data_IF_777838642731
#
_entry.id   IF_777838642731
#
_cell.length_a   1.000
_cell.length_b   1.000
_cell.length_c   1.000
_cell.angle_alpha   90.00
_cell.angle_beta   90.00
_cell.angle_gamma   90.00
#
_symmetry.space_group_name_H-M   'P 1'
#
loop_
_entity.id
_entity.type
_entity.pdbx_description
1 polymer ?
#
# COMPACT_ATOMS: atom_id res chain seq x y z
N UNK A 1 -4.05 -28.37 -1.31
CA UNK A 1 -3.24 -27.29 -1.20
C UNK A 1 -4.61 -25.70 -1.01
N UNK A 2 -4.77 -25.27 -0.03
CA UNK A 2 -5.36 -24.19 0.48
C UNK A 2 -5.43 -23.36 -1.12
N UNK A 3 -6.12 -22.37 -1.60
CA UNK A 3 -5.99 -21.65 -2.80
C UNK A 3 -4.90 -20.74 -2.49
N UNK A 4 -3.52 -19.81 -3.18
CA UNK A 4 -2.59 -19.05 -2.49
C UNK A 4 -3.24 -17.81 -2.37
N UNK A 5 -4.34 -17.61 -3.34
CA UNK A 5 -5.42 -16.29 -2.62
C UNK A 5 -6.43 -16.53 -1.47
N UNK A 6 -6.71 -17.45 -1.20
CA UNK A 6 -7.38 -17.53 0.19
C UNK A 6 -6.62 -17.28 1.15
N UNK A 7 -5.23 -18.18 1.29
CA UNK A 7 -4.03 -18.23 2.62
C UNK A 7 -3.68 -16.85 2.43
N UNK A 8 -3.26 -15.87 1.03
CA UNK A 8 -3.19 -14.41 1.69
C UNK A 8 -4.59 -13.62 1.90
N UNK A 9 -5.64 -13.68 1.54
CA UNK A 9 -7.18 -12.74 2.48
C UNK A 9 -7.28 -13.35 3.79
N UNK A 10 -6.64 -14.79 4.20
CA UNK A 10 -6.56 -14.85 5.44
C UNK A 10 -5.27 -14.29 6.46
N UNK A 11 -4.08 -14.50 6.04
CA UNK A 11 -3.03 -12.99 6.18
C UNK A 11 -3.80 -11.86 6.35
N UNK A 12 -4.78 -11.25 5.63
CA UNK A 12 -5.09 -9.84 5.71
C UNK A 12 -5.82 -9.99 7.18
N UNK A 13 -6.74 -10.93 7.43
CA UNK A 13 -7.50 -10.56 8.95
C UNK A 13 -6.66 -10.51 10.31
N UNK A 14 -5.67 -11.42 9.88
CA UNK A 14 -4.45 -11.44 10.86
C UNK A 14 -4.47 -9.94 11.14
N UNK A 15 -3.72 -9.48 10.09
CA UNK A 15 -3.04 -8.40 10.11
C UNK A 15 -3.63 -6.68 10.79
N UNK A 16 -4.86 -7.59 10.00
CA UNK A 16 -6.03 -6.22 10.90
C UNK A 16 -6.32 -6.15 11.97
N UNK A 17 -6.70 -7.63 12.35
CA UNK A 17 -6.73 -7.49 13.84
C UNK A 17 -5.98 -7.32 14.88
N UNK A 18 -4.05 -7.29 14.55
CA UNK A 18 -3.25 -7.29 15.57
C UNK A 18 -3.29 -5.42 15.07
N UNK A 19 -3.33 -4.80 14.01
CA UNK A 19 -3.29 -3.24 14.11
C UNK A 19 -4.20 -2.73 15.08
N UNK A 20 -5.76 -3.32 14.87
CA UNK A 20 -6.98 -3.01 15.85
C UNK A 20 -6.41 -3.07 17.22
N UNK A 21 -5.40 -3.76 17.63
CA UNK A 21 -5.14 -4.30 18.96
C UNK A 21 -3.89 -3.92 19.27
N UNK A 22 -2.90 -2.81 18.61
CA UNK A 22 -1.75 -2.15 18.21
C UNK A 22 -1.81 -1.73 19.78
N UNK A 23 -0.96 -2.02 20.88
CA UNK A 23 -0.71 -1.85 22.40
C UNK A 23 0.07 -0.22 22.13
N UNK A 24 0.26 0.25 21.20
CA UNK A 24 0.85 1.57 20.91
C UNK A 24 0.09 3.12 20.76
N UNK A 25 -2.29 2.35 20.96
CA UNK A 25 -2.48 3.20 20.70
C UNK A 25 -3.66 2.81 21.73
N UNK A 26 -4.44 3.69 22.30
CA UNK A 26 -5.63 3.25 23.46
C UNK A 26 -6.92 3.44 22.49
N UNK A 27 -7.05 1.92 21.71
CA UNK A 27 -8.32 2.61 21.01
C UNK A 27 -9.68 2.21 22.14
N UNK A 28 -10.30 3.16 21.44
CA UNK A 28 -11.72 3.37 21.96
C UNK A 28 -12.70 2.11 21.04
N UNK A 29 -14.10 1.72 21.03
CA UNK A 29 -14.97 1.25 20.21
C UNK A 29 -15.00 1.64 19.29
N UNK A 30 -15.18 3.36 19.59
CA UNK A 30 -15.36 3.88 17.93
C UNK A 30 -14.28 4.25 17.24
N UNK A 31 -13.10 4.88 17.66
CA UNK A 31 -11.61 4.96 16.98
C UNK A 31 -11.41 3.46 16.12
N UNK A 32 -11.49 1.98 17.09
CA UNK A 32 -11.60 0.63 16.60
C UNK A 32 -12.75 0.57 14.93
N UNK A 33 -13.67 1.27 15.33
CA UNK A 33 -14.42 0.80 14.06
C UNK A 33 -14.23 1.44 12.82
N UNK A 34 -13.70 2.92 13.24
CA UNK A 34 -13.57 3.50 12.40
C UNK A 34 -12.20 2.66 11.26
N UNK A 35 -11.03 2.48 11.89
CA UNK A 35 -9.96 1.92 11.41
C UNK A 35 -10.14 0.83 10.59
N UNK A 36 -11.48 -0.21 11.23
CA UNK A 36 -11.34 -1.66 10.72
C UNK A 36 -12.17 -1.13 9.01
N UNK A 37 -13.47 -0.27 8.94
CA UNK A 37 -14.43 0.07 7.95
C UNK A 37 -13.06 0.92 7.22
N UNK A 38 -11.81 1.91 7.12
CA UNK A 38 -11.31 2.19 6.74
C UNK A 38 -10.55 1.26 6.05
N UNK A 39 -9.69 0.20 6.77
CA UNK A 39 -9.08 -1.08 6.06
C UNK A 39 -9.83 -1.46 4.87
N UNK A 40 -10.87 -2.07 5.69
CA UNK A 40 -12.03 -3.32 4.46
C UNK A 40 -12.06 -1.84 3.61
N UNK A 41 -12.49 -1.07 3.54
CA UNK A 41 -12.49 -0.33 2.25
C UNK A 41 -11.36 0.01 1.29
N UNK A 42 -10.52 0.16 1.63
CA UNK A 42 -9.34 1.18 1.00
C UNK A 42 -8.12 -0.10 0.43
N UNK A 43 -8.09 -1.05 1.68
CA UNK A 43 -7.09 -2.32 1.59
C UNK A 43 -7.33 -3.34 0.89
N UNK A 44 -8.48 -3.56 0.92
CA UNK A 44 -9.11 -4.35 0.43
C UNK A 44 -9.75 -4.60 -1.43
N UNK A 45 -10.67 -5.26 -1.95
CA UNK A 45 -11.17 -4.70 -3.40
C UNK A 45 -10.14 -4.33 -4.42
N UNK A 46 -9.18 -4.89 -4.82
CA UNK A 46 -7.93 -4.86 -5.69
C UNK A 46 -7.60 -6.10 -6.20
N UNK A 47 -6.79 -6.12 -7.24
CA UNK A 47 -6.79 -7.48 -8.10
C UNK A 47 -5.32 -8.01 -7.18
N UNK A 48 -4.93 -7.73 -6.29
CA UNK A 48 -4.08 -8.08 -5.18
C UNK A 48 -2.35 -8.13 -5.64
N UNK A 49 -2.37 -7.86 -7.42
CA UNK A 49 -1.20 -8.70 -7.94
C UNK A 49 0.11 -8.45 -7.65
N UNK A 50 0.17 -6.82 -6.80
CA UNK A 50 1.34 -6.34 -6.55
C UNK A 50 2.21 -7.53 -5.12
N UNK A 51 0.66 -7.28 -3.92
CA UNK A 51 0.90 -8.18 -3.51
C UNK A 51 0.90 -10.14 -2.94
N UNK A 52 0.29 -10.46 -4.75
CA UNK A 52 0.60 -11.88 -4.78
C UNK A 52 1.74 -11.95 -5.69
N UNK A 53 2.32 -10.93 -5.88
CA UNK A 53 3.88 -11.53 -6.58
C UNK A 53 4.68 -11.30 -6.10
N UNK A 54 4.52 -11.04 -4.74
CA UNK A 54 5.79 -11.16 -3.85
C UNK A 54 6.06 -12.66 -3.33
N UNK A 55 4.72 -13.34 -2.90
CA UNK A 55 4.79 -14.97 -2.40
C UNK A 55 4.91 -15.62 -3.95
N UNK A 56 4.80 -15.36 -5.27
CA UNK A 56 5.16 -16.24 -6.30
C UNK A 56 6.44 -15.56 -6.38
N UNK A 57 7.25 -14.62 -6.41
CA UNK A 57 8.61 -14.39 -7.12
C UNK A 57 9.59 -15.07 -5.48
N UNK A 58 8.86 -15.37 -4.19
CA UNK A 58 9.29 -16.06 -3.69
C UNK A 58 9.37 -17.70 -3.59
N UNK A 59 8.52 -18.09 -4.04
CA UNK A 59 8.17 -19.70 -4.10
C UNK A 59 9.25 -19.73 -5.56
N UNK A 60 9.36 -19.14 -6.57
CA UNK A 60 10.10 -19.01 -7.62
C UNK A 60 11.67 -19.07 -7.48
N UNK A 61 12.22 -18.04 -6.46
CA UNK A 61 13.48 -18.34 -6.09
C UNK A 61 13.61 -19.02 -4.94
N UNK A 62 12.99 -19.77 -5.06
CA UNK A 62 13.06 -21.21 -3.42
C UNK A 62 13.01 -22.78 -4.34
N UNK A 63 13.12 -22.34 -5.57
CA UNK A 63 13.35 -23.01 -7.03
C UNK A 63 12.61 -24.62 -6.85
N UNK A 64 11.25 -24.41 -6.72
CA UNK A 64 10.16 -25.50 -6.57
C UNK A 64 10.09 -26.08 -5.17
N UNK A 65 10.79 -25.41 -4.29
CA UNK A 65 10.43 -25.94 -2.79
C UNK A 65 9.18 -25.48 -2.02
N UNK A 66 8.75 -26.02 -1.33
CA UNK A 66 7.22 -25.96 -0.78
C UNK A 66 7.88 -25.19 -0.28
N UNK A 67 7.32 -23.53 0.35
CA UNK A 67 6.72 -22.89 1.50
C UNK A 67 6.07 -23.56 2.83
N UNK A 68 7.25 -23.40 3.87
CA UNK A 68 7.06 -23.30 5.20
C UNK A 68 5.69 -22.57 5.51
N UNK A 69 4.76 -22.76 6.66
CA UNK A 69 3.57 -21.85 6.99
C UNK A 69 4.25 -20.21 7.58
N UNK A 70 5.26 -20.80 8.25
CA UNK A 70 5.94 -19.08 8.74
C UNK A 70 6.75 -18.94 7.06
N UNK A 71 7.47 -19.24 6.19
CA UNK A 71 7.99 -18.46 5.05
C UNK A 71 6.13 -17.88 4.39
N UNK A 72 5.17 -18.53 4.25
CA UNK A 72 4.05 -18.18 3.43
C UNK A 72 3.48 -17.22 4.29
N UNK A 73 3.36 -17.41 5.22
CA UNK A 73 2.69 -16.07 6.84
C UNK A 73 3.93 -14.97 6.50
N UNK A 74 4.97 -14.91 5.90
CA UNK A 74 6.01 -13.88 6.22
C UNK A 74 5.91 -12.79 4.73
N UNK A 75 5.82 -13.80 3.79
CA UNK A 75 5.52 -14.03 2.08
C UNK A 75 4.24 -12.86 1.98
N UNK A 76 3.45 -13.63 2.34
CA UNK A 76 1.95 -12.80 2.69
C UNK A 76 2.12 -11.83 3.52
N UNK A 77 2.32 -11.65 4.64
CA UNK A 77 2.58 -10.30 5.70
C UNK A 77 3.17 -8.91 4.55
N UNK A 78 4.36 -9.22 3.70
CA UNK A 78 5.46 -8.43 3.25
C UNK A 78 4.37 -8.03 1.96
N UNK A 79 3.63 -8.82 0.78
CA UNK A 79 2.65 -8.58 -0.04
C UNK A 79 1.40 -7.23 0.63
N UNK A 80 1.17 -7.78 1.55
CA UNK A 80 0.10 -6.91 2.56
C UNK A 80 0.47 -5.47 2.57
N UNK A 81 1.83 -5.63 3.01
CA UNK A 81 2.50 -4.37 3.37
C UNK A 81 2.81 -3.24 1.77
N UNK A 82 3.09 -4.02 0.94
CA UNK A 82 3.08 -3.04 -0.61
C UNK A 82 1.67 -2.51 -0.91
N UNK A 83 -0.07 -3.79 -0.84
CA UNK A 83 -1.07 -3.35 -0.69
C UNK A 83 -1.51 -1.99 0.49
N UNK A 84 -0.88 -2.25 1.18
CA UNK A 84 -1.34 -0.76 2.16
C UNK A 84 -0.36 0.48 1.63
N UNK A 85 0.71 -0.19 1.55
CA UNK A 85 1.82 1.25 0.50
C UNK A 85 0.50 1.53 -0.58
N UNK A 86 0.32 0.86 -1.35
CA UNK A 86 -0.52 1.37 -2.50
C UNK A 86 -1.83 1.86 -2.23
N UNK A 87 -2.62 1.55 -1.18
CA UNK A 87 -3.94 2.24 -0.93
C UNK A 87 -3.40 3.51 -0.06
N UNK A 88 -2.11 3.68 0.55
CA UNK A 88 -1.87 4.96 1.38
C UNK A 88 -2.00 6.13 0.04
N UNK A 89 -1.53 5.78 -1.15
CA UNK A 89 -0.99 6.96 -2.19
C UNK A 89 -2.52 6.92 -2.96
N UNK A 90 -3.21 5.72 -3.15
CA UNK A 90 -4.61 5.93 -3.53
C UNK A 90 -5.61 7.17 -3.21
N UNK A 91 -5.48 6.55 -2.00
CA UNK A 91 -6.33 7.27 -0.99
C UNK A 91 -6.00 9.01 -1.38
N UNK A 92 -4.70 9.04 -1.16
CA UNK A 92 -4.43 10.69 -1.42
C UNK A 92 -4.12 11.12 -2.84
N UNK A 93 -3.86 10.72 -3.68
CA UNK A 93 -3.94 10.34 -5.16
C UNK A 93 -5.80 10.78 -5.33
N UNK A 94 -6.73 9.98 -5.07
CA UNK A 94 -8.36 10.84 -5.32
C UNK A 94 -8.73 12.28 -4.67
N UNK A 95 -7.85 12.16 -3.55
CA UNK A 95 -7.87 13.93 -3.17
C UNK A 95 -7.49 14.66 -4.35
N UNK A 96 -6.02 14.38 -4.56
CA UNK A 96 -5.38 15.61 -5.46
C UNK A 96 -5.79 15.07 -6.79
N UNK A 97 -6.63 14.48 -7.27
CA UNK A 97 -7.39 14.52 -8.55
C UNK A 97 -8.84 14.52 -8.48
N UNK A 98 -9.37 14.82 -7.62
CA UNK A 98 -10.76 15.28 -7.56
C UNK A 98 -11.69 13.94 -7.84
N UNK A 99 -11.09 12.64 -7.55
CA UNK A 99 -11.60 11.64 -7.85
C UNK A 99 -12.89 11.41 -7.40
N UNK A 100 -14.15 10.31 -8.48
CA UNK A 100 -14.85 10.21 -7.89
C UNK A 100 -15.12 8.93 -7.24
N UNK A 101 -15.08 7.62 -8.14
CA UNK A 101 -14.86 6.46 -8.00
C UNK A 101 -13.30 5.71 -8.01
N UNK A 102 -13.34 4.80 -7.18
CA UNK A 102 -12.50 3.69 -6.97
C UNK A 102 -12.79 2.60 -6.69
N UNK A 103 -12.65 1.27 -7.42
CA UNK A 103 -12.62 -0.34 -7.30
C UNK A 103 -13.84 -0.53 -7.12
N UNK A 104 -14.46 0.28 -8.06
CA UNK A 104 -16.70 0.41 -8.21
C UNK A 104 -17.22 0.78 -7.43
N UNK A 105 -16.79 1.76 -6.31
CA UNK A 105 -17.20 2.55 -4.95
C UNK A 105 -16.86 4.43 -5.24
N UNK A 106 -17.33 4.90 -4.19
CA UNK A 106 -17.00 6.25 -3.93
C UNK A 106 -15.58 6.42 -3.55
N UNK A 107 -14.76 7.21 -4.47
CA UNK A 107 -13.53 7.48 -3.04
C UNK A 107 -13.85 7.77 -1.87
N UNK A 108 -12.70 6.97 -0.89
CA UNK A 108 -12.89 7.32 0.49
C UNK A 108 -12.80 8.44 0.91
N UNK A 109 -12.27 9.58 0.47
CA UNK A 109 -12.47 10.96 0.82
C UNK A 109 -14.46 11.35 0.30
N UNK A 110 -14.53 10.85 -0.49
CA UNK A 110 -16.33 10.93 -0.94
C UNK A 110 -17.36 11.01 -0.12
N UNK A 111 -16.72 9.84 1.13
CA UNK A 111 -17.77 9.11 2.20
C UNK A 111 -18.17 10.26 2.44
N UNK A 112 -20.10 10.55 2.93
CA UNK A 112 -20.33 11.43 3.60
C UNK A 112 -19.99 11.84 5.23
N UNK A 113 -19.32 11.58 5.75
CA UNK A 113 -18.64 10.96 6.98
C UNK A 113 -16.95 11.58 6.91
N UNK A 114 -16.42 10.79 5.98
CA UNK A 114 -15.38 11.22 6.11
C UNK A 114 -14.58 12.50 5.69
N UNK A 115 -15.04 13.12 3.88
CA UNK A 115 -14.09 14.19 3.46
C UNK A 115 -12.87 14.25 3.88
N UNK A 116 -11.95 15.31 4.71
CA UNK A 116 -11.02 15.43 4.22
C UNK A 116 -10.43 14.49 5.20
N UNK A 117 -11.21 14.04 6.21
CA UNK A 117 -10.14 13.18 7.20
C UNK A 117 -9.65 12.12 6.61
N UNK A 118 -10.11 11.61 5.33
CA UNK A 118 -9.18 10.78 4.32
C UNK A 118 -7.81 10.78 4.04
N UNK A 119 -7.00 11.90 4.13
CA UNK A 119 -5.88 12.66 4.34
C UNK A 119 -5.06 12.50 5.77
N UNK A 120 -5.71 11.99 6.82
CA UNK A 120 -4.48 11.42 7.98
C UNK A 120 -5.06 10.05 8.12
N UNK A 121 -6.40 9.42 7.64
CA UNK A 121 -6.51 7.85 7.25
C UNK A 121 -5.29 7.35 6.21
N UNK A 122 -5.25 8.34 5.35
CA UNK A 122 -3.82 7.73 4.15
C UNK A 122 -2.59 7.87 5.05
N UNK A 123 -2.61 8.79 5.92
CA UNK A 123 -1.37 8.45 6.98
C UNK A 123 -1.16 7.90 7.81
N UNK A 124 -2.35 7.14 8.34
CA UNK A 124 -2.56 5.82 8.97
C UNK A 124 -2.53 4.70 8.71
N UNK A 125 -2.73 4.50 7.32
CA UNK A 125 -2.56 3.45 5.87
C UNK A 125 -0.88 3.05 6.37
N UNK A 126 -0.14 4.54 5.93
CA UNK A 126 1.25 4.49 5.45
C UNK A 126 1.94 4.12 6.91
N UNK A 127 1.70 4.10 8.18
CA UNK A 127 2.29 3.77 9.58
C UNK A 127 1.71 2.48 10.20
N UNK A 128 0.97 2.09 9.49
CA UNK A 128 0.34 0.67 9.79
C UNK A 128 1.49 -0.65 8.42
N UNK A 129 2.38 -0.13 7.87
CA UNK A 129 3.33 -0.90 7.36
C UNK A 129 4.36 -0.82 8.18
N UNK A 130 5.02 0.18 9.12
CA UNK A 130 5.91 0.03 9.85
C UNK A 130 5.62 -0.94 11.44
N UNK A 131 4.16 -0.91 11.47
CA UNK A 131 4.12 -1.45 12.32
C UNK A 131 3.51 -3.03 11.97
N UNK A 132 3.40 -3.55 10.62
CA UNK A 132 3.46 -4.95 10.69
C UNK A 132 5.17 -5.20 10.46
N UNK A 133 5.98 -4.60 9.59
CA UNK A 133 7.32 -4.80 9.87
C UNK A 133 7.53 -4.89 11.06
N UNK A 134 7.87 -4.14 11.68
CA UNK A 134 8.20 -4.16 13.29
C UNK A 134 7.94 -5.69 14.16
N UNK A 135 6.45 -5.48 13.86
CA UNK A 135 5.72 -6.96 14.35
C UNK A 135 6.37 -8.34 14.26
N UNK A 136 6.36 -8.76 12.26
CA UNK A 136 6.75 -9.86 12.40
C UNK A 136 8.46 -9.92 11.55
N UNK A 137 9.25 -9.13 11.75
CA UNK A 137 10.35 -9.44 10.77
C UNK A 137 11.63 -8.94 11.69
N UNK A 138 10.96 -8.04 12.82
CA UNK A 138 12.13 -7.10 13.87
C UNK A 138 13.56 -8.49 14.45
N UNK A 139 13.15 -9.63 14.20
CA UNK A 139 13.99 -10.46 14.79
C UNK A 139 15.06 -10.84 13.53
N UNK A 140 14.28 -10.37 12.37
CA UNK A 140 14.72 -10.73 10.84
C UNK A 140 16.05 -10.30 10.42
N UNK A 141 17.25 -11.10 10.18
CA UNK A 141 18.70 -10.45 9.98
C UNK A 141 18.42 -8.95 8.61
N UNK A 142 17.39 -8.91 7.92
CA UNK A 142 17.39 -8.36 6.89
C UNK A 142 16.10 -7.05 7.17
N UNK A 143 16.02 -7.02 8.71
CA UNK A 143 14.51 -6.42 9.36
C UNK A 143 15.12 -4.88 8.64
N UNK A 144 16.57 -4.36 8.80
CA UNK A 144 16.89 -2.95 8.42
C UNK A 144 16.42 -2.75 7.00
N UNK A 145 16.92 -3.56 6.37
CA UNK A 145 16.72 -3.42 5.00
C UNK A 145 15.27 -3.12 4.61
N UNK A 146 14.61 -4.01 5.06
CA UNK A 146 13.13 -4.31 4.59
C UNK A 146 12.60 -2.33 4.84
N UNK A 147 12.95 -2.17 6.09
CA UNK A 147 12.29 -0.96 6.62
C UNK A 147 12.98 0.07 5.79
N UNK A 148 14.25 0.30 4.85
CA UNK A 148 14.83 1.27 4.03
C UNK A 148 14.42 0.91 3.05
N UNK A 149 14.23 0.06 2.17
CA UNK A 149 13.62 -0.21 0.63
C UNK A 149 11.84 0.03 1.14
N UNK A 150 11.85 0.23 2.02
CA UNK A 150 9.65 0.75 1.66
C UNK A 150 9.77 2.14 2.21
N UNK A 151 10.75 2.64 2.75
CA UNK A 151 10.93 4.39 2.84
C UNK A 151 11.50 4.86 1.53
N UNK A 152 12.28 3.87 1.09
CA UNK A 152 13.34 4.44 0.06
C UNK A 152 12.24 4.30 -1.87
N UNK A 153 10.88 3.39 -1.58
CA UNK A 153 9.92 3.21 -2.70
C UNK A 153 9.19 4.19 -2.68
N UNK A 154 9.06 4.60 -1.36
CA UNK A 154 7.82 5.81 -0.44
C UNK A 154 8.86 7.09 -1.09
N UNK A 155 9.33 7.30 -1.11
CA UNK A 155 9.83 8.39 -1.61
C UNK A 155 9.99 8.62 -2.61
N UNK A 156 10.58 7.53 -3.43
CA UNK A 156 10.36 7.47 -5.12
C UNK A 156 9.09 7.25 -5.83
N UNK A 157 8.25 6.52 -5.06
CA UNK A 157 7.05 7.19 -5.58
C UNK A 157 6.45 8.47 -5.25
N UNK A 158 6.31 8.87 -4.10
CA UNK A 158 5.95 10.59 -3.74
C UNK A 158 6.64 11.67 -4.51
N UNK A 159 7.94 11.62 -4.72
CA UNK A 159 8.82 12.48 -5.97
C UNK A 159 8.12 12.38 -6.99
N UNK A 160 7.62 11.16 -7.50
CA UNK A 160 7.04 10.82 -9.23
C UNK A 160 5.60 11.43 -9.31
N UNK A 161 5.02 11.27 -8.00
CA UNK A 161 3.74 11.96 -7.83
C UNK A 161 4.38 13.46 -7.72
N UNK A 162 4.77 13.78 -7.52
CA UNK A 162 5.20 15.68 -6.94
C UNK A 162 5.59 16.25 -8.45
N UNK A 163 6.23 15.33 -9.30
CA UNK A 163 6.53 15.78 -11.02
C UNK A 163 5.36 15.60 -11.63
N UNK A 164 4.45 14.64 -11.32
CA UNK A 164 3.05 14.50 -11.97
C UNK A 164 2.15 16.24 -11.70
N UNK A 165 1.95 16.31 -10.53
CA UNK A 165 1.38 17.33 -9.90
C UNK A 165 1.49 18.77 -10.60
N UNK A 166 2.83 18.97 -10.47
CA UNK A 166 3.78 20.39 -10.93
C UNK A 166 3.74 20.30 -12.50
N UNK A 167 3.66 19.31 -13.20
CA UNK A 167 3.68 19.08 -14.65
C UNK A 167 2.54 19.57 -15.10
N UNK A 168 1.41 18.87 -14.82
CA UNK A 168 -0.06 18.88 -15.19
C UNK A 168 -1.14 19.92 -14.11
N UNK A 169 -0.56 20.74 -13.08
CA UNK A 169 -0.64 21.93 -12.67
C UNK A 169 -1.95 22.94 -13.46
N UNK A 170 -3.08 23.22 -12.89
CA UNK A 170 -4.47 23.34 -13.73
C UNK A 170 -4.19 25.19 -14.04
N UNK A 171 -3.13 25.58 -13.59
CA UNK A 171 -2.53 27.21 -14.29
C UNK A 171 -2.60 27.37 -15.30
N UNK A 172 -1.47 26.39 -16.37
CA UNK A 172 -0.92 26.81 -17.18
C UNK A 172 -0.67 26.24 -18.66
N UNK A 173 -2.00 25.85 -19.08
CA UNK A 173 -2.00 24.03 -20.01
C UNK A 173 -1.16 24.65 -21.47
N UNK A 174 0.17 24.74 -20.89
CA UNK A 174 0.90 24.83 -22.26
C UNK A 174 2.26 23.38 -22.10
N UNK A 175 1.23 23.47 -23.27
CA UNK A 175 1.56 21.75 -23.95
C UNK A 175 3.37 21.52 -24.41
N UNK A 176 3.84 23.12 -24.42
CA UNK A 176 5.31 22.69 -24.65
C UNK A 176 6.23 22.16 -23.30
N UNK A 177 5.95 22.58 -22.42
CA UNK A 177 6.08 21.45 -20.78
C UNK A 177 6.35 19.91 -21.50
N UNK A 178 5.20 19.47 -21.62
CA UNK A 178 5.30 18.29 -21.84
C UNK A 178 6.41 17.45 -22.93
N UNK A 179 6.91 16.04 -22.19
CA UNK A 179 8.14 15.72 -23.13
C UNK A 179 8.24 14.44 -23.05
N UNK A 180 8.52 13.36 -23.92
CA UNK A 180 9.05 11.80 -23.27
C UNK A 180 9.68 11.56 -22.52
N UNK A 181 10.43 13.09 -22.42
CA UNK A 181 11.86 12.43 -20.83
C UNK A 181 11.21 12.63 -19.54
N UNK A 182 10.13 13.62 -19.52
CA UNK A 182 9.54 14.26 -18.16
C UNK A 182 8.25 12.71 -17.77
N UNK A 183 7.39 12.26 -19.40
CA UNK A 183 6.48 10.88 -19.27
C UNK A 183 7.26 9.91 -17.93
N UNK A 184 8.18 9.91 -18.92
CA UNK A 184 9.86 8.44 -18.22
C UNK A 184 9.26 8.86 -17.14
N UNK A 185 10.07 9.86 -16.68
CA UNK A 185 10.41 10.59 -15.27
C UNK A 185 9.02 9.88 -14.68
N UNK A 186 7.93 10.32 -14.93
CA UNK A 186 6.65 10.39 -14.41
C UNK A 186 6.89 9.18 -13.95
N UNK A 187 6.20 8.16 -15.08
CA UNK A 187 6.00 6.73 -14.73
C UNK A 187 7.00 5.74 -14.49
N UNK A 188 8.29 6.13 -13.89
CA UNK A 188 9.42 5.25 -13.44
C UNK A 188 9.34 5.59 -11.84
N UNK A 189 8.97 7.08 -11.74
CA UNK A 189 8.84 7.53 -10.43
C UNK A 189 7.62 6.86 -9.78
N UNK A 190 6.61 7.22 -9.91
CA UNK A 190 5.39 7.53 -9.63
C UNK A 190 4.94 5.91 -9.71
N UNK A 191 5.49 5.09 -10.71
CA UNK A 191 4.53 3.66 -10.82
C UNK A 191 5.59 3.04 -10.76
N UNK A 192 6.82 2.42 -11.44
CA UNK A 192 7.58 1.42 -11.66
C UNK A 192 8.13 0.63 -10.66
N UNK A 193 8.91 1.87 -9.46
CA UNK A 193 9.26 1.17 -8.17
C UNK A 193 8.51 0.21 -7.43
N UNK A 194 7.47 0.89 -6.53
CA UNK A 194 6.65 0.18 -6.16
C UNK A 194 5.54 -0.81 -6.50
N UNK A 195 5.52 -0.96 -8.24
CA UNK A 195 4.59 -2.16 -8.79
C UNK A 195 5.60 -3.29 -8.94
N UNK A 196 6.80 -2.88 -9.66
CA UNK A 196 7.59 -4.26 -10.11
C UNK A 196 8.76 -4.39 -9.22
N UNK A 197 9.62 -3.32 -8.78
CA UNK A 197 10.71 -3.35 -8.23
C UNK A 197 10.33 -4.44 -6.45
N UNK A 198 9.70 -3.30 -5.54
CA UNK A 198 9.43 -3.87 -4.24
C UNK A 198 9.08 -5.04 -4.00
N UNK A 199 7.89 -5.53 -5.28
CA UNK A 199 7.64 -7.07 -4.90
C UNK A 199 8.36 -7.98 -5.41
#
# INVERSE_FOLDING_TARGET
>A
MADLKSTFLDVYSILKSELLQDPSFEFTHESRQWVERMLDYNVRGGKLNRGLSVVDSYKLLKQGQDLTDKETFLACALGWCIEWLQAHFLVLDDIMDNSVTRRGQPCWFRQPKVGMIAINDGVLLRNHIHRILRKHFREMPYYVDLVDLFNEVEFQTASGQMIDLITTFDGEKDLSKYSLQIHRRIVQYKTSYYSFYLP
#
